data_IF_632521271894
#
_entry.id   IF_632521271894
#
_cell.length_a   1.000
_cell.length_b   1.000
_cell.length_c   1.000
_cell.angle_alpha   90.00
_cell.angle_beta   90.00
_cell.angle_gamma   90.00
#
_symmetry.space_group_name_H-M   'P 1'
#
loop_
_entity.id
_entity.type
_entity.pdbx_description
1 polymer ?
#
# COMPACT_ATOMS: atom_id res chain seq x y z
N UNK A 1 -27.76 3.27 -0.74
CA UNK A 1 -26.93 3.78 -1.41
C UNK A 1 -25.27 4.33 -0.88
N UNK A 2 -24.03 3.71 -1.24
CA UNK A 2 -23.16 3.85 -0.90
C UNK A 2 -22.11 4.59 -1.78
N UNK A 3 -20.72 5.13 -1.16
CA UNK A 3 -20.17 6.14 -2.61
C UNK A 3 -19.77 5.40 -3.83
N UNK A 4 -20.38 4.07 -3.83
CA UNK A 4 -19.54 3.39 -5.16
C UNK A 4 -20.54 2.68 -6.11
N UNK A 5 -22.41 3.50 -6.23
CA UNK A 5 -22.71 3.53 -6.26
C UNK A 5 -23.53 2.29 -7.37
N UNK A 6 -23.25 1.11 -7.35
CA UNK A 6 -23.20 -0.18 -8.24
C UNK A 6 -24.27 -0.54 -8.53
N UNK A 7 -25.16 0.10 -7.54
CA UNK A 7 -27.16 -0.49 -8.11
C UNK A 7 -27.04 0.55 -8.77
N UNK A 8 -26.48 1.17 -9.67
CA UNK A 8 -26.79 2.29 -10.95
C UNK A 8 -26.04 1.70 -12.43
N UNK A 9 -25.58 0.61 -11.78
CA UNK A 9 -24.63 0.04 -13.09
C UNK A 9 -25.48 -1.35 -13.40
N UNK A 10 -25.69 -1.54 -15.04
CA UNK A 10 -26.81 -1.99 -15.43
C UNK A 10 -25.48 -3.90 -15.83
N UNK A 11 -25.51 -4.49 -14.38
CA UNK A 11 -24.84 -5.31 -14.27
C UNK A 11 -25.23 -6.25 -13.02
N UNK A 12 -25.85 -7.42 -13.70
CA UNK A 12 -26.34 -8.53 -12.78
C UNK A 12 -25.82 -8.77 -11.39
N UNK A 13 -25.99 -9.48 -10.55
CA UNK A 13 -25.64 -9.72 -8.94
C UNK A 13 -24.48 -10.78 -9.07
N UNK A 14 -25.25 -11.50 -10.30
CA UNK A 14 -24.25 -13.00 -11.04
C UNK A 14 -23.20 -12.17 -11.59
N UNK A 15 -22.50 -11.03 -12.29
CA UNK A 15 -21.70 -10.54 -12.63
C UNK A 15 -21.11 -9.78 -12.24
N UNK A 16 -21.31 -9.22 -11.27
CA UNK A 16 -20.93 -8.16 -10.21
C UNK A 16 -19.93 -9.81 -9.45
N UNK A 17 -20.61 -10.65 -9.09
CA UNK A 17 -19.77 -11.65 -7.76
C UNK A 17 -18.57 -11.97 -8.77
N UNK A 18 -18.91 -12.61 -10.03
CA UNK A 18 -17.37 -12.90 -10.62
C UNK A 18 -16.39 -11.85 -11.06
N UNK A 19 -16.95 -10.44 -10.87
CA UNK A 19 -16.25 -9.15 -11.04
C UNK A 19 -15.21 -9.02 -9.68
N UNK A 20 -15.63 -9.43 -8.82
CA UNK A 20 -15.14 -9.12 -7.66
C UNK A 20 -14.20 -10.47 -7.33
N UNK A 21 -14.58 -11.41 -7.55
CA UNK A 21 -13.53 -12.63 -6.90
C UNK A 21 -12.45 -12.60 -8.25
N UNK A 22 -12.97 -12.71 -9.42
CA UNK A 22 -11.29 -12.00 -10.42
C UNK A 22 -10.46 -10.75 -9.71
N UNK A 23 -11.53 -9.92 -9.19
CA UNK A 23 -10.38 -8.49 -8.56
C UNK A 23 -9.61 -8.70 -7.34
N UNK A 24 -10.39 -10.07 -6.76
CA UNK A 24 -9.82 -10.02 -5.58
C UNK A 24 -8.71 -11.53 -5.66
N UNK A 25 -8.76 -11.88 -6.29
CA UNK A 25 -8.24 -13.06 -6.43
C UNK A 25 -6.35 -12.77 -7.35
N UNK A 26 -6.84 -11.43 -8.36
CA UNK A 26 -5.86 -11.33 -8.99
C UNK A 26 -4.83 -9.84 -7.66
N UNK A 27 -5.93 -9.02 -7.03
CA UNK A 27 -5.25 -8.04 -6.23
C UNK A 27 -4.52 -9.46 -4.91
N UNK A 28 -4.83 -10.50 -4.37
CA UNK A 28 -3.82 -11.34 -3.90
C UNK A 28 -2.87 -11.86 -4.19
N UNK A 29 -3.21 -12.48 -5.68
CA UNK A 29 -1.51 -12.22 -6.34
C UNK A 29 -0.44 -11.71 -6.67
N UNK A 30 -1.28 -10.11 -6.80
CA UNK A 30 -0.03 -8.98 -6.96
C UNK A 30 0.56 -8.28 -5.96
N UNK A 31 -0.40 -8.01 -4.66
CA UNK A 31 0.04 -7.47 -3.27
C UNK A 31 1.13 -8.22 -2.57
N UNK A 32 2.10 -8.20 -2.70
CA UNK A 32 3.57 -8.34 -2.02
C UNK A 32 3.46 -7.74 -0.76
N UNK A 33 3.47 -6.43 -0.54
CA UNK A 33 3.83 -5.40 0.64
C UNK A 33 3.09 -6.16 2.15
N UNK A 34 1.64 -6.23 1.84
CA UNK A 34 0.54 -6.85 2.57
C UNK A 34 0.94 -8.11 3.94
N UNK A 35 1.88 -8.67 2.80
CA UNK A 35 2.31 -10.01 3.19
C UNK A 35 3.55 -9.63 4.34
N UNK A 36 4.17 -8.34 4.33
CA UNK A 36 5.35 -7.90 5.59
C UNK A 36 5.43 -7.06 5.84
N UNK A 37 3.77 -6.43 5.82
CA UNK A 37 4.06 -5.16 6.96
C UNK A 37 1.98 -5.64 6.87
N UNK A 38 2.52 -4.44 8.87
CA UNK A 38 1.01 -4.52 9.23
C UNK A 38 -0.11 -3.97 8.51
N UNK A 39 -1.13 -4.49 8.27
CA UNK A 39 -2.61 -4.01 7.54
C UNK A 39 -3.70 -3.74 9.31
N UNK A 40 -3.69 -2.14 9.00
CA UNK A 40 -4.43 -1.72 10.07
C UNK A 40 -5.33 -1.06 9.40
N UNK A 41 -6.96 -1.16 9.09
CA UNK A 41 -8.56 -1.06 9.11
C UNK A 41 -9.01 -1.91 8.77
N UNK A 42 -10.25 -1.70 7.50
CA UNK A 42 -10.15 -0.45 7.61
C UNK A 42 -11.08 0.22 8.37
N UNK A 43 -10.74 2.03 8.33
CA UNK A 43 -11.27 2.67 9.01
C UNK A 43 -12.34 3.86 8.46
N UNK A 44 -12.88 3.61 7.24
CA UNK A 44 -13.99 3.88 6.73
C UNK A 44 -13.48 5.24 6.14
N UNK A 45 -14.14 5.93 5.03
CA UNK A 45 -14.07 7.04 3.82
C UNK A 45 -13.69 8.64 4.86
N UNK A 46 -14.84 8.36 6.01
CA UNK A 46 -13.73 9.97 6.75
C UNK A 46 -12.99 10.21 6.91
N UNK A 47 -11.76 8.73 7.09
CA UNK A 47 -9.96 9.60 7.47
C UNK A 47 -9.77 10.30 6.50
N UNK A 48 -9.01 11.34 7.06
CA UNK A 48 -8.35 11.96 6.17
C UNK A 48 -6.75 11.88 6.40
N UNK A 49 -6.28 11.78 7.52
CA UNK A 49 -4.77 11.77 8.37
C UNK A 49 -4.32 10.25 8.90
N UNK A 50 -3.46 10.09 8.93
CA UNK A 50 -2.50 9.57 10.96
C UNK A 50 -1.88 10.39 11.18
N UNK A 51 -2.35 10.97 12.41
CA UNK A 51 -1.03 11.37 13.58
C UNK A 51 0.01 10.69 13.26
N UNK A 52 1.32 11.50 13.78
CA UNK A 52 2.40 10.40 13.63
C UNK A 52 3.02 11.38 15.02
N UNK A 53 2.51 11.71 16.01
CA UNK A 53 2.43 12.15 17.58
C UNK A 53 3.84 13.04 17.95
N UNK A 54 3.50 13.46 16.69
CA UNK A 54 5.39 14.94 16.75
C UNK A 54 4.65 15.90 16.50
N UNK A 55 5.08 17.27 16.63
CA UNK A 55 4.59 18.06 16.23
C UNK A 55 6.16 19.44 15.65
N UNK A 56 5.69 19.83 14.96
CA UNK A 56 7.06 21.09 14.39
C UNK A 56 6.29 22.54 14.48
N UNK A 57 7.16 23.29 15.25
CA UNK A 57 7.23 24.38 15.50
C UNK A 57 6.72 25.51 14.15
N UNK A 58 5.93 26.54 14.12
CA UNK A 58 5.30 27.24 13.07
C UNK A 58 5.42 28.68 14.04
N UNK A 59 5.70 29.83 12.48
CA UNK A 59 5.29 31.05 12.70
C UNK A 59 3.96 31.45 13.86
N UNK A 60 4.54 32.08 14.89
CA UNK A 60 3.26 32.78 15.79
C UNK A 60 2.49 33.66 15.34
N UNK A 61 1.16 33.93 15.48
CA UNK A 61 0.15 34.74 14.48
C UNK A 61 0.29 36.42 15.71
N UNK A 62 1.42 36.42 16.51
CA UNK A 62 1.58 37.74 17.27
C UNK A 62 2.76 37.66 18.30
N UNK A 63 3.21 38.78 18.43
CA UNK A 63 4.23 39.11 19.63
C UNK A 63 3.69 37.73 21.58
N UNK A 64 4.95 37.40 21.96
CA UNK A 64 4.39 36.69 23.36
C UNK A 64 3.74 35.10 22.92
N UNK A 65 3.20 34.88 21.50
CA UNK A 65 2.50 33.86 21.48
C UNK A 65 3.73 32.58 20.77
N UNK A 66 3.57 31.29 21.46
CA UNK A 66 4.04 30.15 20.38
C UNK A 66 3.14 29.21 20.03
N UNK A 67 3.63 28.79 18.52
CA UNK A 67 2.51 28.08 17.86
C UNK A 67 3.31 26.87 17.28
N UNK A 68 3.06 25.42 17.59
CA UNK A 68 3.49 24.10 16.92
C UNK A 68 1.96 23.55 15.94
N UNK A 69 2.44 22.69 15.09
CA UNK A 69 0.98 22.03 14.28
C UNK A 69 1.42 20.73 14.76
N UNK A 70 0.87 19.74 14.51
CA UNK A 70 0.70 17.89 14.41
C UNK A 70 1.38 18.05 13.10
N UNK A 71 2.47 16.70 12.93
CA UNK A 71 2.42 16.28 12.11
C UNK A 71 1.66 15.08 11.79
N UNK A 72 1.12 15.04 10.44
CA UNK A 72 0.25 14.06 9.62
C UNK A 72 0.65 13.64 8.80
N UNK A 73 0.43 12.02 8.46
CA UNK A 73 0.50 11.60 6.82
C UNK A 73 -1.41 11.94 6.57
N UNK A 74 -1.21 12.23 5.39
CA UNK A 74 -2.60 12.45 4.70
C UNK A 74 -2.39 11.15 4.13
N UNK A 75 -3.73 10.62 4.05
CA UNK A 75 -4.36 9.33 2.88
C UNK A 75 -4.57 9.92 1.82
N UNK A 76 -3.73 8.54 0.77
CA UNK A 76 -4.03 8.74 -0.82
C UNK A 76 -5.42 8.19 -1.27
N UNK A 77 -5.83 8.47 -1.89
CA UNK A 77 -7.26 8.15 -2.57
C UNK A 77 -6.67 7.48 -4.11
N UNK A 78 -6.41 6.37 -4.69
CA UNK A 78 -6.12 5.35 -5.74
C UNK A 78 -7.25 4.91 -6.58
N UNK A 79 -7.42 5.68 -7.60
CA UNK A 79 -8.40 5.24 -8.56
C UNK A 79 -7.64 4.51 -9.80
N UNK A 80 -8.40 3.14 -10.40
CA UNK A 80 -8.19 2.65 -11.28
C UNK A 80 -9.04 2.79 -12.39
N UNK A 81 -9.94 3.21 -13.50
CA UNK A 81 -10.89 3.37 -14.32
C UNK A 81 -10.80 1.41 -14.68
N UNK A 82 -11.73 1.25 -15.65
CA UNK A 82 -11.77 -0.12 -16.28
C UNK A 82 -13.18 0.16 -16.73
N UNK A 83 -12.96 -0.91 -18.30
CA UNK A 83 -14.54 -1.01 -19.38
C UNK A 83 -14.57 -2.23 -19.21
N UNK A 84 -15.37 -3.25 -18.58
CA UNK A 84 -15.65 -4.16 -18.92
C UNK A 84 -16.16 -4.65 -20.39
N UNK A 85 -16.71 -5.54 -21.09
CA UNK A 85 -17.91 -5.65 -22.52
C UNK A 85 -18.93 -6.05 -21.52
N UNK A 86 -20.35 -4.84 -22.46
CA UNK A 86 -21.28 -5.56 -22.31
C UNK A 86 -21.69 -6.99 -22.17
N UNK A 87 -21.07 -7.15 -22.95
CA UNK A 87 -21.31 -8.77 -23.69
C UNK A 87 -21.20 -9.97 -22.58
N UNK A 88 -19.68 -9.82 -22.11
CA UNK A 88 -19.00 -10.40 -20.74
C UNK A 88 -19.76 -10.55 -19.88
N UNK A 89 -20.50 -9.23 -19.67
CA UNK A 89 -21.83 -9.34 -18.39
C UNK A 89 -22.85 -10.03 -18.78
N UNK A 90 -23.46 -9.70 -19.73
CA UNK A 90 -24.74 -10.55 -20.10
C UNK A 90 -24.67 -12.18 -20.19
N UNK A 91 -23.71 -12.62 -20.82
CA UNK A 91 -22.92 -13.80 -20.89
C UNK A 91 -23.08 -14.68 -19.77
N UNK A 92 -22.67 -14.00 -18.76
CA UNK A 92 -23.14 -14.48 -16.95
C UNK A 92 -24.50 -14.81 -17.22
N UNK A 93 -25.05 -13.79 -17.05
CA UNK A 93 -26.43 -14.33 -17.13
C UNK A 93 -27.32 -15.66 -18.21
N UNK A 94 -26.24 -16.00 -18.70
CA UNK A 94 -26.85 -16.87 -19.93
C UNK A 94 -25.90 -18.35 -19.87
N UNK A 95 -25.44 -18.43 -18.36
CA UNK A 95 -24.26 -19.27 -17.76
C UNK A 95 -23.29 -19.42 -18.26
N UNK A 96 -22.80 -18.42 -18.97
CA UNK A 96 -21.11 -18.50 -19.33
C UNK A 96 -20.27 -18.05 -18.56
N UNK A 97 -19.10 -19.48 -18.12
CA UNK A 97 -18.34 -19.77 -16.96
C UNK A 97 -16.78 -18.83 -17.16
N UNK A 98 -16.80 -18.54 -19.12
CA UNK A 98 -15.53 -17.85 -19.06
C UNK A 98 -15.36 -16.35 -19.98
N UNK A 99 -16.29 -15.62 -19.07
CA UNK A 99 -16.68 -14.13 -19.52
C UNK A 99 -14.99 -13.64 -19.57
N UNK A 100 -14.83 -12.81 -20.47
CA UNK A 100 -13.82 -12.26 -20.60
C UNK A 100 -13.53 -10.63 -19.85
N UNK A 101 -12.90 -10.48 -18.78
CA UNK A 101 -12.56 -9.86 -17.20
C UNK A 101 -11.21 -9.38 -17.14
N UNK A 102 -10.29 -9.42 -18.90
CA UNK A 102 -9.14 -9.07 -18.88
C UNK A 102 -9.33 -7.34 -18.21
N UNK A 103 -9.97 -6.80 -18.42
CA UNK A 103 -10.26 -5.32 -18.38
C UNK A 103 -9.82 -5.11 -16.19
N UNK A 104 -10.83 -6.19 -15.95
CA UNK A 104 -10.95 -5.79 -14.65
C UNK A 104 -9.50 -6.34 -13.68
N UNK A 105 -8.88 -7.66 -14.23
CA UNK A 105 -7.32 -8.37 -14.09
C UNK A 105 -6.32 -7.52 -14.25
N UNK A 106 -5.99 -6.53 -15.38
CA UNK A 106 -5.47 -5.26 -15.51
C UNK A 106 -5.67 -3.81 -14.28
N UNK A 107 -6.71 -3.66 -14.31
CA UNK A 107 -6.85 -2.67 -13.17
C UNK A 107 -6.67 -2.98 -12.12
N UNK A 108 -6.85 -4.19 -10.98
CA UNK A 108 -6.06 -4.98 -9.67
C UNK A 108 -5.13 -5.43 -10.24
N UNK A 109 -4.20 -5.33 -11.08
CA UNK A 109 -2.80 -5.55 -11.16
C UNK A 109 -2.09 -3.97 -11.26
N UNK A 110 -2.77 -3.16 -11.69
CA UNK A 110 -2.24 -1.33 -11.97
C UNK A 110 -2.34 -1.10 -10.36
N UNK A 111 -3.75 -1.26 -9.55
CA UNK A 111 -3.43 -0.99 -8.49
C UNK A 111 -2.93 -1.50 -7.33
N UNK A 112 -3.03 -2.50 -7.35
CA UNK A 112 -1.46 -3.68 -6.73
C UNK A 112 0.09 -2.87 -6.69
N UNK A 113 -0.17 -3.28 -8.06
CA UNK A 113 1.88 -2.13 -8.15
C UNK A 113 1.52 -0.84 -7.81
N UNK A 114 0.82 -0.48 -7.65
CA UNK A 114 0.62 0.92 -7.33
C UNK A 114 1.13 1.38 -6.15
N UNK A 115 0.02 0.64 -5.05
CA UNK A 115 0.23 0.11 -3.74
C UNK A 115 1.82 -0.08 -3.31
N UNK A 116 1.60 -1.33 -4.00
CA UNK A 116 3.50 -2.00 -3.90
C UNK A 116 4.77 -1.08 -3.70
N UNK A 117 4.86 -0.28 -4.98
CA UNK A 117 5.98 0.70 -5.24
C UNK A 117 5.65 1.58 -4.23
N UNK A 118 4.46 2.35 -3.63
CA UNK A 118 4.71 3.69 -2.70
C UNK A 118 4.73 3.25 -1.21
N UNK A 119 4.62 1.53 -0.84
CA UNK A 119 5.30 1.40 0.12
C UNK A 119 6.89 0.68 0.25
N UNK A 120 7.26 -0.10 -0.60
CA UNK A 120 8.51 -0.04 -1.16
C UNK A 120 9.71 1.19 -1.43
N UNK A 121 9.04 1.62 -2.73
CA UNK A 121 10.04 2.64 -3.14
C UNK A 121 9.37 4.18 -2.98
N UNK A 122 8.27 4.17 -2.29
CA UNK A 122 7.99 5.70 -1.87
C UNK A 122 6.65 6.39 -2.51
N UNK A 123 6.42 7.21 -2.68
CA UNK A 123 5.78 8.37 -3.18
C UNK A 123 6.04 9.65 -2.39
N UNK A 124 6.60 10.13 -3.18
CA UNK A 124 6.90 11.59 -2.92
C UNK A 124 5.92 12.97 -2.78
N UNK A 125 5.09 12.64 -3.76
CA UNK A 125 4.42 13.77 -4.20
C UNK A 125 2.82 13.48 -3.34
N UNK A 126 3.17 12.36 -2.66
CA UNK A 126 2.05 12.35 -1.26
C UNK A 126 3.08 12.06 0.24
N UNK A 127 4.27 12.91 0.10
CA UNK A 127 4.91 12.92 1.58
C UNK A 127 4.84 11.35 2.50
N UNK A 128 4.87 10.27 1.25
CA UNK A 128 5.30 8.67 1.93
C UNK A 128 6.90 8.35 1.42
N UNK A 129 7.33 8.27 2.31
CA UNK A 129 9.13 7.59 2.63
C UNK A 129 9.03 6.14 2.14
N UNK A 130 9.52 5.63 1.16
CA UNK A 130 9.48 3.93 0.64
C UNK A 130 10.52 3.58 2.38
N UNK A 131 10.23 1.67 2.08
CA UNK A 131 11.20 1.24 2.88
C UNK A 131 12.52 1.28 2.20
N UNK A 132 12.46 1.14 0.91
CA UNK A 132 13.88 1.56 0.70
C UNK A 132 14.90 2.39 1.03
N UNK A 133 14.41 3.65 0.50
CA UNK A 133 14.14 5.04 1.39
C UNK A 133 14.72 5.19 2.42
N UNK A 134 13.91 4.90 3.33
CA UNK A 134 14.14 4.63 4.86
C UNK A 134 14.92 3.96 5.32
N UNK A 135 15.70 2.90 4.89
CA UNK A 135 16.34 2.11 5.69
C UNK A 135 17.76 2.46 6.17
N UNK A 136 17.69 2.00 7.11
CA UNK A 136 19.07 2.52 7.97
C UNK A 136 20.23 1.31 7.74
N UNK A 137 19.63 0.18 7.33
CA UNK A 137 20.40 -0.65 6.90
C UNK A 137 21.34 -1.16 5.56
N UNK A 138 22.77 -1.11 5.68
CA UNK A 138 23.95 -1.33 4.12
C UNK A 138 22.82 -2.17 3.74
N UNK A 139 23.01 -1.12 2.15
CA UNK A 139 22.49 -1.71 0.95
C UNK A 139 22.63 -2.89 0.58
N UNK A 140 22.45 -4.09 0.36
CA UNK A 140 22.86 -5.71 -0.44
C UNK A 140 22.79 -5.30 -2.15
N UNK A 141 23.47 -5.51 -2.94
CA UNK A 141 23.05 -5.49 -3.98
C UNK A 141 22.86 -7.12 -4.46
N UNK A 142 22.06 -7.65 -5.22
CA UNK A 142 21.73 -8.65 -5.52
C UNK A 142 23.01 -8.89 -6.81
N UNK A 143 23.74 -9.83 -6.57
CA UNK A 143 24.52 -10.17 -7.51
C UNK A 143 24.03 -10.87 -9.05
N UNK A 144 25.02 -10.77 -9.93
CA UNK A 144 24.39 -10.81 -11.35
C UNK A 144 24.06 -12.39 -11.47
N UNK A 145 25.31 -13.28 -10.79
CA UNK A 145 24.95 -15.00 -10.61
C UNK A 145 23.81 -15.29 -9.61
N UNK A 146 23.24 -16.18 -10.45
CA UNK A 146 21.90 -16.44 -9.31
C UNK A 146 22.58 -17.90 -8.08
N UNK A 147 23.66 -17.48 -8.37
CA UNK A 147 24.49 -18.75 -7.46
C UNK A 147 24.78 -17.92 -6.27
N UNK A 148 24.82 -16.50 -6.13
CA UNK A 148 25.56 -15.57 -4.98
C UNK A 148 23.81 -15.16 -4.58
N UNK A 149 22.95 -15.38 -4.95
CA UNK A 149 21.55 -14.88 -4.05
C UNK A 149 21.18 -15.57 -2.40
N UNK A 150 22.36 -16.79 -1.98
CA UNK A 150 21.79 -17.35 -0.86
C UNK A 150 22.62 -16.61 0.25
N UNK A 151 24.15 -15.71 -0.67
CA UNK A 151 24.89 -15.09 0.13
C UNK A 151 24.60 -13.75 0.32
N UNK A 152 23.93 -13.05 -0.57
CA UNK A 152 23.83 -11.90 -0.77
C UNK A 152 22.50 -11.93 0.54
N UNK A 153 21.12 -12.45 0.68
CA UNK A 153 19.74 -13.12 1.34
C UNK A 153 20.74 -13.07 2.84
N UNK A 154 21.87 -13.79 3.28
CA UNK A 154 22.52 -14.70 4.72
C UNK A 154 23.51 -12.89 5.11
N UNK A 155 23.54 -12.60 4.65
CA UNK A 155 24.29 -10.77 4.39
C UNK A 155 23.24 -9.56 4.84
N UNK A 156 22.03 -9.57 3.89
CA UNK A 156 20.87 -9.06 4.50
C UNK A 156 20.18 -9.34 6.15
N UNK A 157 20.29 -10.52 6.11
CA UNK A 157 19.20 -11.60 7.30
C UNK A 157 20.33 -10.49 8.46
N UNK A 158 22.17 -10.74 8.53
CA UNK A 158 22.40 -10.77 9.45
C UNK A 158 23.10 -9.04 9.87
N UNK A 159 22.67 -8.47 8.65
CA UNK A 159 22.89 -6.79 8.99
C UNK A 159 21.20 -6.18 9.49
N UNK A 160 20.21 -6.96 9.98
CA UNK A 160 19.14 -6.76 10.40
C UNK A 160 19.20 -7.04 11.87
N UNK A 161 19.49 -8.28 12.19
CA UNK A 161 19.89 -8.79 13.45
C UNK A 161 20.66 -7.91 14.68
N UNK A 162 21.97 -7.00 13.53
CA UNK A 162 22.50 -6.30 14.61
C UNK A 162 21.86 -5.18 14.61
N UNK A 163 21.29 -4.57 13.99
CA UNK A 163 20.39 -3.08 14.07
C UNK A 163 19.34 -3.54 15.44
N UNK A 164 18.82 -4.47 15.46
CA UNK A 164 17.53 -4.51 16.75
C UNK A 164 18.24 -4.74 17.84
N UNK A 165 19.21 -5.76 17.82
CA UNK A 165 20.54 -5.65 19.54
C UNK A 165 20.53 -4.28 19.87
N UNK A 166 20.91 -3.44 18.70
CA UNK A 166 21.63 -1.98 19.03
C UNK A 166 20.86 -1.13 19.53
N UNK A 167 19.18 -0.96 19.15
CA UNK A 167 18.49 -0.49 19.69
C UNK A 167 17.90 -0.42 21.01
N UNK A 168 18.13 -1.69 21.47
CA UNK A 168 17.98 -1.90 23.04
C UNK A 168 18.64 -1.43 23.98
N UNK A 169 20.05 -1.22 23.36
CA UNK A 169 21.15 -0.51 24.40
C UNK A 169 20.94 0.65 24.54
N UNK A 170 20.34 1.91 23.43
CA UNK A 170 20.04 3.12 23.53
C UNK A 170 19.12 4.03 24.76
N UNK A 171 17.67 2.90 24.62
CA UNK A 171 16.94 3.70 25.57
C UNK A 171 17.51 3.55 27.01
N UNK A 172 18.52 2.42 27.23
CA UNK A 172 18.77 2.74 28.69
C UNK A 172 20.38 3.72 28.92
N UNK A 173 20.55 4.27 28.12
CA UNK A 173 21.72 5.27 28.34
C UNK A 173 21.06 6.92 28.20
N UNK A 174 19.70 6.91 28.24
CA UNK A 174 18.93 8.33 27.89
C UNK A 174 18.26 8.45 29.46
N UNK A 175 18.63 8.17 30.29
CA UNK A 175 17.98 7.48 31.52
C UNK A 175 18.77 7.62 33.14
N UNK A 176 20.10 8.18 32.58
CA UNK A 176 20.96 8.74 33.93
C UNK A 176 21.48 10.14 33.68
#
# INVERSE_FOLDING_TARGET
MNALYRELAPISDGAWAQIEDEASRTLKRHLAARRVVDVVGPKGFGLSSVGTGHTKPIAAPGEGVQSTQREVKALVELRVPFEPTRQAIDDVDRGATDSDWSAVKEAARKIAFAEDRSVFDGYTAAGIQGIREGTSNPVVALPANVMGYLEAVAQAVHGVGHHVDGASSRDQKRSR
#
